data_IF_982358899242
#
_entry.id   IF_982358899242
#
_cell.length_a   1.000
_cell.length_b   1.000
_cell.length_c   1.000
_cell.angle_alpha   90.00
_cell.angle_beta   90.00
_cell.angle_gamma   90.00
#
_symmetry.space_group_name_H-M   'P 1'
#
loop_
_entity.id
_entity.type
_entity.pdbx_description
1 polymer ?
#
# COMPACT_ATOMS: atom_id res chain seq x y z
N UNK A 1 -10.81 4.59 -11.66
CA UNK A 1 -11.10 4.35 -10.43
C UNK A 1 -10.37 3.90 -9.23
N UNK A 2 -10.46 4.61 -8.44
CA UNK A 2 -9.23 4.45 -7.05
C UNK A 2 -10.07 3.40 -6.25
N UNK A 3 -9.63 2.58 -5.60
CA UNK A 3 -9.52 1.86 -4.27
C UNK A 3 -8.80 2.00 -3.72
N UNK A 4 -8.93 2.11 -2.03
CA UNK A 4 -7.88 1.92 -0.71
C UNK A 4 -8.69 1.22 -0.17
N UNK A 5 -7.70 0.40 0.43
CA UNK A 5 -7.95 -1.09 0.94
C UNK A 5 -7.06 -0.88 1.71
N UNK A 6 -7.36 -1.06 3.56
CA UNK A 6 -6.68 -0.42 4.92
C UNK A 6 -7.56 -1.76 5.94
N UNK A 7 -6.54 -3.18 5.93
CA UNK A 7 -7.18 -4.14 6.97
C UNK A 7 -6.00 -5.04 6.97
N UNK A 8 -6.21 -5.91 7.87
CA UNK A 8 -5.29 -7.27 8.12
C UNK A 8 -5.31 -7.96 6.79
N UNK A 9 -4.03 -9.06 6.73
CA UNK A 9 -4.33 -9.63 5.95
C UNK A 9 -4.64 -11.50 6.13
N UNK A 10 -5.50 -11.58 5.58
CA UNK A 10 -5.93 -13.27 5.39
C UNK A 10 -4.71 -13.65 4.25
N UNK A 11 -4.38 -14.83 5.02
CA UNK A 11 -3.02 -15.77 4.36
C UNK A 11 -3.56 -16.98 4.16
N UNK A 12 -3.41 -17.35 3.08
CA UNK A 12 -3.89 -18.67 2.36
C UNK A 12 -2.71 -19.34 1.69
N UNK A 13 -2.53 -20.75 1.84
CA UNK A 13 -1.77 -21.68 0.94
C UNK A 13 -2.34 -22.60 0.09
N UNK A 14 -3.83 -22.56 0.42
CA UNK A 14 -4.64 -23.32 -1.03
C UNK A 14 -4.08 -22.66 -1.84
N UNK A 15 -4.16 -23.80 -2.82
CA UNK A 15 -3.20 -23.54 -4.41
C UNK A 15 -5.09 -23.92 -5.15
N UNK A 16 -5.17 -23.02 -6.29
CA UNK A 16 -6.47 -23.06 -6.74
C UNK A 16 -6.05 -22.70 -8.46
N UNK A 17 -6.03 -23.85 -8.91
CA UNK A 17 -4.86 -24.17 -10.27
C UNK A 17 -5.62 -23.25 -11.66
N UNK A 18 -6.98 -22.91 -11.69
CA UNK A 18 -7.64 -22.62 -12.17
C UNK A 18 -8.11 -20.79 -12.10
N UNK A 19 -7.88 -20.32 -10.93
CA UNK A 19 -7.87 -18.97 -11.01
C UNK A 19 -6.90 -18.78 -9.20
N UNK A 20 -5.67 -18.35 -10.01
CA UNK A 20 -4.36 -17.77 -9.32
C UNK A 20 -4.15 -16.47 -8.43
N UNK A 21 -5.64 -15.87 -8.70
CA UNK A 21 -6.04 -14.47 -7.95
C UNK A 21 -6.38 -14.75 -6.16
N UNK A 22 -6.31 -16.27 -5.87
CA UNK A 22 -6.77 -16.50 -5.20
C UNK A 22 -5.99 -17.96 -3.56
N UNK A 23 -4.99 -17.59 -4.83
CA UNK A 23 -3.48 -18.55 -4.07
C UNK A 23 -3.09 -18.23 -2.57
N UNK A 24 -3.05 -17.17 -2.79
CA UNK A 24 -2.08 -16.58 -1.59
C UNK A 24 -2.87 -15.80 -0.78
N UNK A 25 -4.36 -15.75 -0.41
CA UNK A 25 -4.82 -15.38 0.56
C UNK A 25 -5.31 -13.64 -0.21
N UNK A 26 -5.81 -13.02 0.40
CA UNK A 26 -6.06 -11.57 0.04
C UNK A 26 -6.24 -10.45 1.68
N UNK A 27 -7.10 -9.74 2.43
CA UNK A 27 -7.48 -9.17 3.06
C UNK A 27 -8.52 -9.25 3.78
N UNK A 28 -8.33 -9.36 5.66
CA UNK A 28 -9.84 -9.92 6.33
C UNK A 28 -10.89 -8.55 5.91
N UNK A 29 -12.06 -8.73 5.53
CA UNK A 29 -13.29 -8.09 5.79
C UNK A 29 -14.48 -7.88 6.71
N UNK A 30 -13.64 -8.70 7.89
CA UNK A 30 -14.70 -8.73 8.97
C UNK A 30 -14.09 -8.12 10.54
N UNK A 31 -14.68 -7.46 10.90
CA UNK A 31 -13.82 -7.08 12.36
C UNK A 31 -13.80 -7.81 13.71
N UNK A 32 -14.79 -8.88 13.93
CA UNK A 32 -14.59 -9.69 14.52
C UNK A 32 -13.34 -10.72 14.78
N UNK A 33 -12.59 -10.78 15.50
CA UNK A 33 -11.41 -11.87 16.26
C UNK A 33 -12.52 -12.83 16.97
N UNK A 34 -12.90 -13.79 16.17
CA UNK A 34 -13.21 -15.44 16.19
C UNK A 34 -12.67 -15.79 17.09
N UNK A 35 -12.58 -16.20 18.10
CA UNK A 35 -11.66 -17.51 18.99
C UNK A 35 -11.34 -18.79 18.43
N UNK A 36 -10.12 -18.86 18.32
CA UNK A 36 -9.67 -19.78 17.72
C UNK A 36 -9.89 -21.41 17.81
N UNK A 37 -10.90 -21.99 16.81
CA UNK A 37 -11.75 -22.78 17.30
C UNK A 37 -11.37 -23.22 15.94
N UNK A 38 -10.60 -24.51 15.42
CA UNK A 38 -10.23 -24.99 14.21
C UNK A 38 -11.25 -25.91 13.92
N UNK A 39 -12.69 -25.79 13.52
CA UNK A 39 -13.59 -26.35 12.86
C UNK A 39 -13.20 -25.82 11.25
N UNK A 40 -13.79 -27.00 10.65
CA UNK A 40 -14.16 -27.03 8.92
C UNK A 40 -14.75 -26.05 8.16
N UNK A 41 -15.88 -25.85 9.27
CA UNK A 41 -16.54 -24.41 8.82
C UNK A 41 -16.07 -23.45 9.09
N UNK A 42 -15.67 -23.23 9.90
CA UNK A 42 -14.49 -21.51 10.35
C UNK A 42 -14.28 -21.63 8.94
N UNK A 43 -13.04 -22.32 8.58
CA UNK A 43 -11.91 -22.50 7.47
C UNK A 43 -12.69 -21.69 6.34
N UNK A 44 -14.11 -22.57 6.00
CA UNK A 44 -14.84 -21.52 4.69
C UNK A 44 -15.69 -20.42 5.28
N UNK A 45 -16.01 -20.30 6.22
CA UNK A 45 -15.99 -18.74 6.42
C UNK A 45 -15.12 -17.95 6.48
N UNK A 46 -13.82 -18.15 6.72
CA UNK A 46 -12.88 -17.45 6.58
C UNK A 46 -12.54 -17.31 5.27
N UNK A 47 -12.59 -17.65 4.40
CA UNK A 47 -12.46 -17.54 2.60
C UNK A 47 -14.21 -16.76 2.91
N UNK A 48 -15.38 -16.43 3.42
CA UNK A 48 -16.10 -15.89 2.89
C UNK A 48 -15.51 -14.51 3.09
N UNK A 49 -14.96 -14.10 4.27
CA UNK A 49 -14.55 -12.95 4.85
C UNK A 49 -12.87 -12.42 4.49
N UNK A 50 -12.61 -12.63 3.08
CA UNK A 50 -11.34 -12.58 2.45
C UNK A 50 -11.56 -11.60 1.45
N UNK A 51 -10.79 -10.59 0.91
CA UNK A 51 -11.42 -10.02 -0.20
C UNK A 51 -10.00 -10.59 -0.91
N UNK A 52 -10.06 -11.15 -2.09
CA UNK A 52 -8.90 -11.22 -2.55
C UNK A 52 -8.16 -10.51 -4.09
N UNK A 53 -7.23 -10.40 -4.55
CA UNK A 53 -6.68 -9.86 -5.78
C UNK A 53 -7.60 -10.63 -7.19
N UNK A 54 -8.06 -11.79 -6.82
CA UNK A 54 -9.17 -12.10 -8.10
C UNK A 54 -10.67 -11.64 -8.03
N UNK A 55 -10.50 -10.95 -7.01
CA UNK A 55 -12.22 -10.22 -6.96
C UNK A 55 -12.38 -8.64 -7.33
N UNK A 56 -10.75 -8.45 -7.88
CA UNK A 56 -10.74 -6.80 -8.46
C UNK A 56 -10.99 -7.28 -10.34
N UNK A 57 -10.72 -8.69 -10.68
CA UNK A 57 -10.52 -8.97 -12.14
C UNK A 57 -11.68 -8.42 -12.85
N UNK A 58 -12.50 -8.60 -12.55
CA UNK A 58 -13.59 -7.70 -13.63
C UNK A 58 -13.70 -6.12 -13.54
N UNK A 59 -13.13 -5.61 -12.41
CA UNK A 59 -13.26 -4.41 -12.25
C UNK A 59 -11.74 -3.56 -13.41
N UNK A 60 -10.72 -4.69 -13.84
CA UNK A 60 -9.50 -4.54 -14.66
C UNK A 60 -10.07 -3.81 -15.72
N UNK A 61 -11.50 -4.34 -16.51
CA UNK A 61 -12.21 -3.42 -17.83
C UNK A 61 -11.71 -2.16 -17.91
N UNK A 62 -11.68 -1.11 -16.50
CA UNK A 62 -11.59 0.10 -16.83
C UNK A 62 -10.33 -0.24 -16.18
N UNK A 63 -9.33 1.39 -16.46
CA UNK A 63 -8.65 1.94 -15.71
C UNK A 63 -8.28 1.88 -13.86
N UNK A 64 -7.99 1.08 -13.43
CA UNK A 64 -7.74 0.76 -11.66
C UNK A 64 -6.65 1.17 -11.03
N UNK A 65 -6.85 2.16 -10.11
CA UNK A 65 -5.52 2.60 -9.12
C UNK A 65 -5.87 1.45 -7.54
N UNK A 66 -5.22 1.23 -7.29
CA UNK A 66 -5.35 0.18 -5.84
C UNK A 66 -4.19 1.15 -4.70
N UNK A 67 -4.87 1.05 -4.08
CA UNK A 67 -3.93 1.49 -2.60
C UNK A 67 -3.80 0.14 -1.87
N UNK A 68 -3.22 -0.55 -1.61
CA UNK A 68 -3.37 -1.88 -0.26
C UNK A 68 -2.66 -1.47 1.10
N UNK A 69 -2.97 -1.15 2.08
CA UNK A 69 -2.90 -1.24 3.65
C UNK A 69 -2.76 -2.39 4.15
N UNK A 70 -1.79 -2.98 3.91
CA UNK A 70 -2.57 -4.35 4.63
C UNK A 70 -0.55 -5.23 4.97
N UNK A 71 -0.30 -5.80 5.75
CA UNK A 71 0.57 -6.97 6.21
C UNK A 71 0.74 -8.21 4.79
N UNK A 72 -0.57 -8.34 3.88
CA UNK A 72 -0.96 -9.34 2.91
C UNK A 72 -0.77 -8.55 1.56
N UNK A 73 -0.85 -7.24 1.58
CA UNK A 73 -0.28 -6.15 0.31
C UNK A 73 0.46 -6.84 -0.62
N UNK A 74 1.36 -7.23 -1.12
CA UNK A 74 2.36 -7.81 -1.39
C UNK A 74 1.52 -9.15 -2.65
N UNK A 75 0.27 -9.70 -2.45
CA UNK A 75 0.12 -10.56 -3.32
C UNK A 75 -1.30 -10.14 -4.85
N UNK A 76 -1.43 -8.69 -4.44
CA UNK A 76 -1.98 -7.69 -5.27
C UNK A 76 -0.86 -7.27 -6.44
N UNK A 77 0.15 -7.87 -6.26
CA UNK A 77 2.04 -6.96 -7.22
C UNK A 77 1.20 -7.72 -8.29
N UNK A 78 0.95 -8.52 -8.42
CA UNK A 78 1.31 -9.69 -10.19
C UNK A 78 -0.16 -9.96 -10.18
N UNK A 79 -1.08 -9.05 -10.27
CA UNK A 79 -2.48 -9.32 -10.97
C UNK A 79 -2.35 -8.99 -12.17
N UNK A 80 -3.57 -10.25 -13.03
CA UNK A 80 -2.85 -10.30 -14.52
C UNK A 80 -3.61 -8.98 -15.17
N UNK A 81 -3.14 -8.57 -16.39
CA UNK A 81 -3.89 -7.45 -17.41
C UNK A 81 -4.71 -7.80 -18.30
N UNK A 82 -5.81 -8.39 -17.46
CA UNK A 82 -6.68 -9.28 -18.59
C UNK A 82 -7.62 -8.71 -19.87
N UNK A 83 -7.81 -7.42 -19.32
CA UNK A 83 -8.47 -6.41 -20.37
C UNK A 83 -7.54 -5.27 -21.41
N UNK A 84 -5.81 -5.12 -20.40
CA UNK A 84 -5.33 -4.67 -21.18
C UNK A 84 -5.48 -2.62 -20.94
N UNK A 85 -6.03 -2.74 -20.04
CA UNK A 85 -6.64 -1.63 -19.26
C UNK A 85 -5.29 -1.13 -18.04
N UNK A 86 -5.07 -0.10 -17.83
CA UNK A 86 -4.51 0.64 -16.68
C UNK A 86 -4.13 0.06 -15.27
N UNK A 87 -3.19 -0.75 -15.05
CA UNK A 87 -3.26 -1.23 -13.30
C UNK A 87 -2.33 -0.17 -12.94
N UNK A 88 -2.40 0.40 -11.67
CA UNK A 88 -1.70 0.75 -10.80
C UNK A 88 -1.73 0.14 -9.44
N UNK A 89 -0.81 -0.53 -9.17
CA UNK A 89 -1.30 -0.87 -7.06
C UNK A 89 -0.09 -0.46 -6.45
N UNK A 90 -0.27 0.34 -5.39
CA UNK A 90 0.52 0.66 -4.39
C UNK A 90 0.92 -0.03 -3.20
N UNK A 91 1.41 -1.03 -2.48
CA UNK A 91 1.37 -1.34 -1.73
C UNK A 91 1.61 -1.28 -0.48
N UNK A 92 1.51 -1.26 0.43
CA UNK A 92 2.26 -0.99 2.01
C UNK A 92 4.00 -1.74 1.96
N UNK A 93 4.38 -1.56 3.08
CA UNK A 93 5.41 -2.48 3.51
C UNK A 93 4.84 -3.83 3.98
N UNK A 94 5.08 -5.02 3.98
CA UNK A 94 5.15 -6.07 4.25
C UNK A 94 5.25 -6.23 6.07
N UNK A 95 6.65 -5.96 6.43
CA UNK A 95 7.14 -6.01 7.50
C UNK A 95 6.82 -4.73 7.77
N UNK A 96 6.71 -4.43 9.20
CA UNK A 96 7.09 -3.27 9.98
C UNK A 96 7.72 -3.47 10.78
N UNK A 97 9.01 -2.57 11.25
CA UNK A 97 9.41 -3.08 12.94
C UNK A 97 8.41 -3.05 13.85
N UNK A 98 8.15 -4.03 15.23
CA UNK A 98 7.75 -4.02 15.94
C UNK A 98 7.89 -2.66 16.36
N UNK A 99 8.53 -1.89 16.97
CA UNK A 99 8.86 -0.39 17.63
C UNK A 99 7.42 0.05 16.83
N UNK A 100 7.12 0.37 15.93
CA UNK A 100 5.65 1.07 15.19
C UNK A 100 4.68 0.42 14.93
N UNK A 101 4.44 -1.28 15.33
CA UNK A 101 3.84 -2.04 15.68
C UNK A 101 2.26 -1.19 16.75
N UNK A 102 2.79 -1.07 18.25
CA UNK A 102 2.31 -0.65 18.87
C UNK A 102 1.43 0.82 19.36
N UNK A 103 1.65 1.40 17.37
CA UNK A 103 1.35 2.67 16.90
C UNK A 103 0.01 2.95 16.44
N UNK A 104 -0.71 1.47 16.51
CA UNK A 104 -1.91 1.62 15.43
C UNK A 104 -3.11 2.26 16.34
N UNK A 105 -2.87 2.69 17.35
CA UNK A 105 -3.16 3.74 18.35
C UNK A 105 -3.53 4.96 17.32
N UNK A 106 -2.87 5.53 16.37
CA UNK A 106 -2.27 6.98 15.41
C UNK A 106 -2.37 6.59 14.18
N UNK A 107 -2.95 5.82 13.72
CA UNK A 107 -3.19 5.12 12.55
C UNK A 107 -1.91 4.10 11.96
N UNK A 108 -2.50 3.78 10.70
CA UNK A 108 -1.04 2.87 9.99
C UNK A 108 0.06 4.08 9.21
N UNK A 109 0.82 3.52 9.02
CA UNK A 109 2.08 4.19 9.11
C UNK A 109 2.62 4.55 7.72
N UNK A 110 1.65 3.43 6.42
CA UNK A 110 1.60 3.51 5.37
C UNK A 110 0.67 4.85 4.69
N UNK A 111 -0.51 4.58 5.59
CA UNK A 111 -1.56 5.82 5.24
C UNK A 111 -1.01 7.10 5.81
N UNK A 112 0.03 7.35 7.12
CA UNK A 112 0.14 8.54 7.42
C UNK A 112 1.64 9.03 6.39
N UNK A 113 1.83 8.01 5.91
CA UNK A 113 3.03 8.82 4.52
C UNK A 113 1.96 9.51 3.55
N UNK A 114 0.83 8.54 3.24
CA UNK A 114 -0.02 9.21 1.89
C UNK A 114 -1.13 9.94 2.50
N UNK A 115 -1.08 10.32 3.68
CA UNK A 115 -1.34 11.67 4.03
C UNK A 115 -0.36 13.05 4.71
N UNK A 116 0.63 12.67 4.91
CA UNK A 116 1.67 14.16 5.63
C UNK A 116 2.88 13.61 5.37
N UNK A 117 3.74 12.83 4.23
CA UNK A 117 4.99 12.67 4.37
C UNK A 117 5.98 13.23 5.47
N UNK A 118 6.04 14.25 5.77
CA UNK A 118 6.67 14.88 6.58
C UNK A 118 6.61 13.83 7.65
N UNK A 119 5.03 14.14 8.31
CA UNK A 119 4.88 13.17 9.50
C UNK A 119 5.51 11.91 9.80
N UNK A 120 4.88 11.37 8.39
CA UNK A 120 5.92 9.89 8.46
C UNK A 120 7.51 9.32 8.58
N UNK A 121 7.76 10.31 7.98
CA UNK A 121 9.23 10.80 8.33
C UNK A 121 9.78 10.91 9.83
N UNK A 122 9.40 12.16 10.63
CA UNK A 122 9.43 12.20 11.38
C UNK A 122 9.10 11.31 12.59
N UNK A 123 7.84 10.79 12.59
CA UNK A 123 7.07 9.44 12.77
C UNK A 123 8.64 8.18 12.75
N UNK A 124 9.11 7.73 11.91
CA UNK A 124 9.90 6.99 11.67
C UNK A 124 11.41 7.58 12.23
N UNK A 125 12.07 8.49 12.35
CA UNK A 125 13.27 8.80 12.65
C UNK A 125 13.05 9.21 14.47
N UNK A 126 11.78 8.74 15.13
CA UNK A 126 11.61 9.40 16.59
C UNK A 126 11.63 11.03 16.50
N UNK A 127 11.37 11.53 15.90
CA UNK A 127 11.27 13.15 15.72
C UNK A 127 9.78 13.45 16.73
N UNK A 128 9.68 13.41 17.51
CA UNK A 128 8.37 13.69 18.13
C UNK A 128 7.67 15.06 18.81
N UNK A 129 8.80 15.96 18.49
CA UNK A 129 8.71 17.61 18.70
C UNK A 129 9.61 18.85 17.83
N UNK A 130 8.87 18.43 16.75
CA UNK A 130 9.78 19.48 15.86
C UNK A 130 8.99 21.15 15.65
N UNK A 131 10.08 22.03 15.99
CA UNK A 131 9.76 23.70 15.77
C UNK A 131 9.33 24.37 14.71
N UNK A 132 8.18 24.93 14.56
CA UNK A 132 7.81 25.46 13.49
C UNK A 132 8.48 25.93 11.91
N UNK A 133 9.51 26.33 12.83
CA UNK A 133 10.41 27.37 11.57
C UNK A 133 11.41 25.92 11.02
N UNK A 134 11.89 24.95 11.92
CA UNK A 134 12.37 23.44 11.17
C UNK A 134 11.50 22.85 10.57
N UNK A 135 9.71 22.88 10.83
CA UNK A 135 8.89 21.79 10.23
C UNK A 135 8.69 22.94 8.76
N UNK A 136 8.51 24.05 8.53
CA UNK A 136 9.03 24.53 7.41
C UNK A 136 10.11 24.53 6.39
N UNK A 137 11.36 24.52 6.87
CA UNK A 137 12.61 23.86 6.58
C UNK A 137 12.25 22.47 5.52
N UNK A 138 12.03 21.39 7.01
CA UNK A 138 11.86 20.47 6.09
C UNK A 138 10.60 19.72 4.96
N UNK A 139 9.65 20.72 5.38
CA UNK A 139 8.23 20.44 4.21
C UNK A 139 8.92 21.32 2.87
N UNK A 140 9.57 22.29 2.91
CA UNK A 140 10.21 22.60 1.43
C UNK A 140 11.46 21.53 0.90
N UNK A 141 11.96 20.62 1.70
CA UNK A 141 12.75 19.88 1.26
C UNK A 141 12.27 18.54 0.98
N UNK A 142 10.89 18.03 1.28
CA UNK A 142 10.10 17.29 0.77
C UNK A 142 9.38 18.03 -0.22
N UNK A 143 8.32 18.89 -0.58
CA UNK A 143 8.25 19.72 -1.36
C UNK A 143 9.01 19.47 -3.03
N UNK A 144 10.50 19.84 -2.21
CA UNK A 144 12.04 19.09 -3.47
C UNK A 144 11.70 17.98 -4.21
N UNK A 145 11.75 17.08 -3.15
CA UNK A 145 11.66 15.83 -3.26
C UNK A 145 10.38 15.10 -4.17
N UNK A 146 9.56 15.66 -3.84
CA UNK A 146 7.96 15.41 -4.54
C UNK A 146 8.19 16.07 -5.90
N UNK A 147 9.04 17.50 -6.02
CA UNK A 147 8.81 18.00 -7.58
C UNK A 147 9.77 16.89 -8.32
N UNK A 148 10.74 16.44 -7.89
CA UNK A 148 11.96 15.83 -8.66
C UNK A 148 11.61 14.16 -9.13
N UNK A 149 10.44 13.58 -8.00
CA UNK A 149 10.15 12.36 -8.39
C UNK A 149 8.97 12.86 -9.37
N UNK A 150 8.12 13.54 -9.36
CA UNK A 150 7.06 14.15 -10.61
C UNK A 150 7.93 14.27 -12.20
N UNK A 151 8.84 15.27 -12.12
CA UNK A 151 10.02 14.61 -13.07
C UNK A 151 10.40 13.32 -13.88
N UNK A 152 11.19 12.55 -12.54
CA UNK A 152 11.46 11.12 -12.98
C UNK A 152 10.38 10.42 -13.33
N UNK A 153 9.24 10.50 -12.85
CA UNK A 153 7.87 9.30 -13.25
C UNK A 153 7.32 10.02 -15.20
N UNK A 154 7.57 11.68 -14.85
CA UNK A 154 7.11 11.88 -16.38
C UNK A 154 7.99 11.66 -17.17
N UNK A 155 9.22 11.56 -16.86
CA UNK A 155 10.23 11.72 -18.41
C UNK A 155 11.08 9.99 -18.22
N UNK A 156 10.72 9.56 -17.33
CA UNK A 156 11.12 8.17 -16.74
C UNK A 156 11.14 7.04 -18.06
N UNK A 157 11.67 6.55 -18.83
CA UNK A 157 10.68 5.92 -19.86
C UNK A 157 11.40 4.30 -19.55
N UNK A 158 11.97 4.24 -18.39
CA UNK A 158 11.45 2.84 -17.86
C UNK A 158 10.35 2.55 -16.99
N UNK A 159 9.91 3.92 -16.88
CA UNK A 159 8.37 3.82 -15.82
C UNK A 159 6.94 3.35 -16.89
N UNK A 160 6.31 2.26 -15.90
CA UNK A 160 4.86 1.64 -16.92
C UNK A 160 4.39 3.07 -17.26
N UNK A 161 3.56 2.77 -17.99
CA UNK A 161 3.09 3.63 -18.63
C UNK A 161 1.68 3.97 -17.46
N UNK A 162 1.00 2.70 -17.65
CA UNK A 162 -0.19 3.04 -16.39
C UNK A 162 0.41 3.87 -15.70
N UNK A 163 1.13 4.43 -14.85
CA UNK A 163 1.61 5.79 -14.05
C UNK A 163 1.68 6.98 -14.90
N UNK A 164 1.44 6.73 -16.18
CA UNK A 164 1.22 7.97 -16.67
C UNK A 164 0.22 8.42 -16.74
N UNK A 165 -0.76 7.49 -17.58
CA UNK A 165 -1.85 7.71 -17.38
C UNK A 165 -3.03 8.03 -16.57
N UNK A 166 -2.54 7.61 -14.97
CA UNK A 166 -2.95 8.34 -13.85
C UNK A 166 -2.35 9.70 -13.22
N UNK A 167 -1.48 9.44 -13.72
CA UNK A 167 -0.72 10.91 -13.17
C UNK A 167 -1.33 12.48 -14.38
N UNK A 168 -2.15 12.10 -14.85
CA UNK A 168 -3.31 13.19 -15.31
C UNK A 168 -4.02 13.77 -14.17
N UNK A 169 -4.57 12.98 -13.41
CA UNK A 169 -5.30 13.03 -12.27
C UNK A 169 -4.85 13.65 -10.83
N UNK A 170 -5.10 15.14 -10.51
CA UNK A 170 -4.27 15.87 -9.11
C UNK A 170 -4.05 14.72 -8.07
N UNK A 171 -4.98 13.97 -7.89
CA UNK A 171 -5.13 13.32 -6.73
C UNK A 171 -4.49 12.16 -6.79
N UNK A 172 -4.75 11.22 -7.28
CA UNK A 172 -3.79 10.24 -7.88
C UNK A 172 -2.04 10.51 -8.13
N UNK A 173 -1.81 11.57 -8.79
CA UNK A 173 -0.53 11.89 -8.80
C UNK A 173 0.16 12.16 -7.51
N UNK A 174 -0.77 13.25 -6.39
CA UNK A 174 -0.42 13.27 -5.54
C UNK A 174 -0.17 11.82 -4.08
N UNK A 175 -0.86 10.58 -4.55
CA UNK A 175 -0.58 9.56 -4.16
C UNK A 175 0.48 8.72 -4.61
N UNK A 176 0.52 8.83 -5.56
CA UNK A 176 1.95 8.05 -6.31
C UNK A 176 3.14 9.23 -5.83
N UNK A 177 3.56 10.44 -6.01
CA UNK A 177 4.07 11.20 -5.45
C UNK A 177 4.80 10.48 -4.06
N UNK A 178 3.39 10.91 -3.21
CA UNK A 178 3.65 10.51 -1.57
C UNK A 178 4.16 9.15 -1.21
N UNK A 179 3.66 8.28 -2.03
CA UNK A 179 4.29 6.76 -1.76
C UNK A 179 5.60 6.81 -2.66
N UNK A 180 6.01 7.24 -3.58
CA UNK A 180 7.21 7.02 -4.12
C UNK A 180 8.27 8.08 -2.93
N UNK A 181 8.18 8.85 -2.03
CA UNK A 181 8.46 9.40 -0.94
C UNK A 181 8.68 8.59 0.38
N UNK A 182 7.79 7.63 0.14
CA UNK A 182 7.06 6.68 1.54
C UNK A 182 8.69 5.51 1.26
N UNK A 183 8.31 4.90 0.11
CA UNK A 183 9.17 3.88 -0.39
C UNK A 183 10.41 4.24 -0.14
N UNK A 184 11.02 5.40 -0.49
CA UNK A 184 12.03 6.05 -0.62
C UNK A 184 12.92 6.07 0.88
N UNK A 185 11.87 6.75 2.00
CA UNK A 185 12.16 6.85 3.17
C UNK A 185 12.92 5.62 3.59
N UNK A 186 11.40 4.37 3.97
CA UNK A 186 11.11 3.05 4.65
C UNK A 186 12.66 2.52 3.89
N UNK A 187 12.96 2.41 2.69
CA UNK A 187 14.65 1.81 2.08
C UNK A 187 15.88 1.95 2.70
N UNK A 188 15.50 3.47 2.70
CA UNK A 188 16.78 4.32 3.41
C UNK A 188 16.88 4.16 4.91
N UNK A 189 15.85 4.06 5.96
CA UNK A 189 15.62 3.56 7.23
C UNK A 189 16.33 2.46 7.47
N UNK A 190 17.18 2.45 8.57
CA UNK A 190 18.00 0.91 8.87
C UNK A 190 17.21 -0.09 9.52
N UNK A 191 15.67 0.35 10.48
CA UNK A 191 15.02 -0.70 11.06
C UNK A 191 14.55 -1.34 9.67
N UNK A 192 14.45 -0.80 8.37
CA UNK A 192 13.40 -1.57 7.36
C UNK A 192 14.35 -2.32 6.61
N UNK A 193 15.50 -2.39 6.64
CA UNK A 193 16.68 -3.36 5.73
C UNK A 193 16.20 -4.72 6.34
N UNK A 194 15.76 -4.96 6.90
CA UNK A 194 16.02 -6.58 7.81
C UNK A 194 14.62 -6.88 7.00
N UNK A 195 13.80 -6.60 6.75
CA UNK A 195 12.39 -6.44 6.28
C UNK A 195 11.90 -7.55 4.68
#
# INVERSE_FOLDING_TARGET
>A
MLLYISADGAFSTSKHPQDPGYDYGGVVTNSKRDPDHSNKRVMQLKDMHCFYPGDLYAFTRKPLFLVVDSDNSPVFANMPHYFGQPLVVLMSPQDTPSQFHDQHHRGNLFTLFLHSPLMGMCLVSSACEVPMNLWEKCQALVDRFISEASRLVTRGRSVDPSFLQFFGDDFLRLLTLRFIFCSTVLRAHRAFKVC
#
